data_IF_095698024219
#
_entry.id   IF_095698024219
#
_cell.length_a   1.000
_cell.length_b   1.000
_cell.length_c   1.000
_cell.angle_alpha   90.00
_cell.angle_beta   90.00
_cell.angle_gamma   90.00
#
_symmetry.space_group_name_H-M   'P 1'
#
loop_
_entity.id
_entity.type
_entity.pdbx_description
1 polymer ?
#
# COMPACT_ATOMS: atom_id res chain seq x y z
N UNK A 1 8.21 -12.06 16.24
CA UNK A 1 8.51 -10.77 15.44
C UNK A 1 8.91 -11.41 14.01
N UNK A 2 8.40 -11.06 13.24
CA UNK A 2 8.68 -11.21 11.79
C UNK A 2 9.83 -9.46 11.17
N UNK A 3 11.18 -10.54 10.81
CA UNK A 3 12.55 -9.97 10.48
C UNK A 3 12.54 -8.90 8.76
N UNK A 4 11.02 -9.34 8.67
CA UNK A 4 11.01 -8.49 7.00
C UNK A 4 9.78 -7.99 6.92
N UNK A 5 9.53 -6.71 7.04
CA UNK A 5 8.89 -5.51 6.65
C UNK A 5 8.31 -6.01 4.88
N UNK A 6 7.12 -6.41 4.70
CA UNK A 6 6.59 -6.12 3.57
C UNK A 6 6.63 -4.75 2.65
N UNK A 7 7.24 -4.55 1.39
CA UNK A 7 7.11 -4.10 0.68
C UNK A 7 5.65 -3.11 0.31
N UNK A 8 5.37 -1.83 0.50
CA UNK A 8 3.84 -1.86 0.18
C UNK A 8 3.89 -1.59 -1.27
N UNK A 9 3.36 -2.41 -2.09
CA UNK A 9 3.38 -2.70 -3.58
C UNK A 9 2.23 -2.92 -4.02
N UNK A 10 1.71 -2.95 -5.17
CA UNK A 10 0.30 -3.39 -5.28
C UNK A 10 0.80 -4.95 -5.78
N UNK A 11 -0.10 -5.72 -5.26
CA UNK A 11 0.28 -7.17 -5.39
C UNK A 11 -1.35 -7.58 -5.69
N UNK A 12 -1.29 -8.77 -6.70
CA UNK A 12 -2.36 -9.68 -6.79
C UNK A 12 -3.00 -10.80 -5.68
N UNK A 13 -4.01 -10.69 -5.54
CA UNK A 13 -4.68 -11.53 -4.77
C UNK A 13 -5.59 -12.93 -5.60
N UNK A 14 -5.24 -13.84 -5.33
CA UNK A 14 -5.88 -15.04 -5.07
C UNK A 14 -7.43 -15.10 -4.53
N UNK A 15 -8.39 -14.68 -5.07
CA UNK A 15 -10.08 -15.05 -4.69
C UNK A 15 -10.36 -16.13 -3.76
N UNK A 16 -9.56 -17.47 -4.32
CA UNK A 16 -9.65 -19.03 -3.97
C UNK A 16 -8.92 -18.52 -2.21
N UNK A 17 -7.67 -18.41 -2.08
CA UNK A 17 -6.85 -18.16 -1.16
C UNK A 17 -7.80 -17.35 0.05
N UNK A 18 -8.36 -16.28 -0.15
CA UNK A 18 -9.00 -14.87 0.83
C UNK A 18 -10.11 -15.98 1.03
N UNK A 19 -10.92 -16.74 0.50
CA UNK A 19 -11.78 -17.47 0.86
C UNK A 19 -11.81 -18.46 1.77
N UNK A 20 -10.42 -18.78 1.43
CA UNK A 20 -9.98 -20.04 2.19
C UNK A 20 -9.80 -19.35 3.98
N UNK A 21 -8.86 -18.64 3.79
CA UNK A 21 -8.70 -18.01 5.23
C UNK A 21 -9.93 -17.11 5.67
N UNK A 22 -10.60 -16.62 5.13
CA UNK A 22 -11.97 -16.20 5.46
C UNK A 22 -12.83 -17.11 6.05
N UNK A 23 -12.82 -18.93 5.65
CA UNK A 23 -13.60 -19.95 6.60
C UNK A 23 -11.82 -20.28 7.47
N UNK A 24 -11.27 -19.92 7.62
CA UNK A 24 -10.05 -20.76 8.80
C UNK A 24 -10.21 -19.49 9.82
N UNK A 25 -10.43 -18.42 9.60
CA UNK A 25 -10.04 -17.31 10.38
C UNK A 25 -11.41 -16.36 10.62
N UNK A 26 -13.03 -17.15 10.97
CA UNK A 26 -14.10 -16.36 10.70
C UNK A 26 -13.98 -15.34 11.76
N UNK A 27 -13.75 -15.48 12.73
CA UNK A 27 -13.97 -14.60 13.82
C UNK A 27 -13.26 -13.35 14.04
N UNK A 28 -11.82 -13.63 13.55
CA UNK A 28 -10.73 -12.49 13.36
C UNK A 28 -10.98 -11.84 12.02
N UNK A 29 -11.43 -12.12 10.76
CA UNK A 29 -11.94 -11.51 9.82
C UNK A 29 -13.11 -10.87 10.29
N UNK A 30 -14.21 -11.13 10.77
CA UNK A 30 -15.53 -10.31 11.50
C UNK A 30 -15.56 -9.63 12.48
N UNK A 31 -14.36 -9.53 13.10
CA UNK A 31 -13.79 -8.65 14.01
C UNK A 31 -13.05 -7.36 13.28
N UNK A 32 -12.24 -7.90 12.34
CA UNK A 32 -11.57 -6.49 11.83
C UNK A 32 -12.49 -6.10 11.00
N UNK A 33 -13.64 -6.55 10.07
CA UNK A 33 -14.41 -5.96 9.60
C UNK A 33 -15.38 -4.99 10.26
N UNK A 34 -16.08 -5.55 11.30
CA UNK A 34 -16.61 -4.73 12.28
C UNK A 34 -16.04 -3.29 12.44
N UNK A 35 -14.44 -3.26 12.54
CA UNK A 35 -13.98 -2.03 12.93
C UNK A 35 -13.60 -0.86 11.71
N UNK A 36 -14.26 -0.04 12.68
CA UNK A 36 -13.85 1.15 11.58
C UNK A 36 -12.82 1.95 11.16
N UNK A 37 -11.97 1.72 12.17
CA UNK A 37 -10.54 1.53 11.83
C UNK A 37 -9.95 0.57 12.51
N UNK A 38 -8.93 -0.02 11.74
CA UNK A 38 -8.35 -1.13 12.43
C UNK A 38 -7.50 -1.47 13.81
N UNK A 39 -8.37 -1.83 14.40
CA UNK A 39 -8.26 -2.19 15.88
C UNK A 39 -6.54 -2.74 16.18
N UNK A 40 -5.95 -2.61 17.34
CA UNK A 40 -4.28 -3.05 17.30
C UNK A 40 -4.63 -4.66 17.46
N UNK A 41 -5.63 -4.85 18.27
CA UNK A 41 -6.10 -6.53 17.76
C UNK A 41 -6.03 -7.11 16.75
N UNK A 42 -7.25 -6.36 15.92
CA UNK A 42 -7.08 -7.22 14.26
C UNK A 42 -5.92 -7.24 13.42
N UNK A 43 -6.35 -8.38 12.52
CA UNK A 43 -5.52 -8.95 11.43
C UNK A 43 -5.12 -8.22 10.59
N UNK A 44 -4.61 -7.98 10.31
CA UNK A 44 -3.51 -6.74 9.07
C UNK A 44 -4.16 -8.24 7.94
N UNK A 45 -5.05 -8.34 7.01
CA UNK A 45 -5.88 -9.06 5.92
C UNK A 45 -4.96 -9.07 4.57
N UNK A 46 -4.67 -8.04 3.73
CA UNK A 46 -4.12 -7.75 2.52
C UNK A 46 -2.88 -7.45 3.05
N UNK A 47 -2.62 -6.91 3.95
CA UNK A 47 -1.39 -5.92 4.23
C UNK A 47 0.03 -6.97 4.79
N UNK A 48 -0.29 -8.14 5.26
CA UNK A 48 0.59 -9.24 5.86
C UNK A 48 0.00 -10.79 6.24
N UNK A 49 -0.96 -10.97 6.27
CA UNK A 49 -1.16 -12.03 6.81
C UNK A 49 -2.15 -12.82 5.38
N UNK A 50 -1.99 -12.16 4.79
CA UNK A 50 -1.85 -12.78 3.13
C UNK A 50 -1.00 -13.19 2.45
N UNK A 51 0.07 -12.64 2.59
CA UNK A 51 1.22 -12.64 1.84
C UNK A 51 1.68 -13.50 2.59
N UNK A 52 1.79 -13.85 3.95
CA UNK A 52 2.58 -14.52 4.69
C UNK A 52 1.91 -16.25 4.79
N UNK A 53 0.48 -16.31 4.48
CA UNK A 53 -0.37 -17.42 4.68
C UNK A 53 0.03 -17.86 3.46
N UNK A 54 -0.28 -17.44 2.22
CA UNK A 54 0.07 -17.71 0.85
C UNK A 54 1.47 -18.01 0.58
N UNK A 55 2.52 -17.93 1.10
CA UNK A 55 3.91 -17.79 0.77
C UNK A 55 3.54 -19.58 1.63
N UNK A 56 3.72 -19.41 2.63
CA UNK A 56 3.87 -21.05 3.74
C UNK A 56 2.91 -21.90 3.26
N UNK A 57 1.58 -21.86 2.82
CA UNK A 57 1.22 -22.33 2.06
C UNK A 57 1.38 -22.87 0.77
N UNK A 58 2.84 -22.28 -0.34
CA UNK A 58 3.29 -22.76 -1.26
C UNK A 58 2.58 -21.96 -2.49
N UNK A 59 1.73 -21.32 -2.31
CA UNK A 59 0.42 -20.56 -3.32
C UNK A 59 1.07 -19.34 -3.38
N UNK A 60 2.62 -18.80 -3.19
CA UNK A 60 3.00 -17.39 -3.54
C UNK A 60 4.30 -17.88 -3.38
N UNK A 61 4.85 -16.98 -4.28
CA UNK A 61 6.47 -16.69 -4.50
C UNK A 61 7.15 -15.55 -3.99
N UNK A 62 8.53 -15.40 -3.16
CA UNK A 62 8.55 -13.64 -2.92
C UNK A 62 9.00 -13.17 -3.96
N UNK A 63 9.06 -11.66 -4.51
CA UNK A 63 9.65 -10.77 -6.03
C UNK A 63 10.62 -10.21 -5.05
N UNK A 64 11.69 -10.09 -5.37
CA UNK A 64 13.19 -9.26 -5.40
C UNK A 64 13.49 -8.58 -6.34
N UNK A 65 12.94 -8.61 -7.64
CA UNK A 65 12.93 -7.89 -8.94
C UNK A 65 12.83 -6.29 -8.71
N UNK A 66 11.34 -6.26 -7.96
CA UNK A 66 10.76 -4.99 -8.07
C UNK A 66 11.20 -4.29 -7.65
N UNK A 67 11.14 -2.39 -8.46
CA UNK A 67 11.27 -1.47 -7.71
C UNK A 67 10.41 -0.81 -6.73
N UNK A 68 10.54 -0.84 -5.14
CA UNK A 68 9.38 -0.03 -4.77
C UNK A 68 10.01 0.94 -3.96
N UNK A 69 9.26 2.31 -4.15
CA UNK A 69 9.86 3.28 -3.74
C UNK A 69 8.38 3.60 -2.47
N UNK A 70 8.76 3.87 -1.11
CA UNK A 70 7.41 4.20 -0.32
C UNK A 70 7.99 5.90 0.08
N UNK A 71 6.85 6.29 0.05
CA UNK A 71 6.96 8.11 -0.03
C UNK A 71 5.61 8.60 0.95
N UNK A 72 7.00 9.08 1.82
CA UNK A 72 5.99 9.83 3.20
C UNK A 72 5.56 11.43 2.54
N UNK A 73 4.21 11.37 2.03
CA UNK A 73 4.58 13.17 1.71
C UNK A 73 3.87 14.06 2.78
N UNK A 74 4.03 14.09 3.90
CA UNK A 74 3.99 14.36 4.85
C UNK A 74 5.62 15.03 5.49
N UNK A 75 6.39 14.85 4.83
CA UNK A 75 7.61 14.99 4.75
C UNK A 75 8.35 16.20 3.84
N UNK A 76 9.06 16.61 4.31
CA UNK A 76 9.76 17.84 2.49
C UNK A 76 10.55 16.71 2.17
N UNK A 77 11.17 15.78 2.57
CA UNK A 77 11.77 14.76 1.77
C UNK A 77 11.42 13.88 0.68
N UNK A 78 9.74 13.71 1.26
CA UNK A 78 8.93 12.83 0.09
C UNK A 78 8.38 13.74 -0.85
N UNK A 79 8.47 14.91 -0.62
CA UNK A 79 8.04 16.16 -1.66
C UNK A 79 9.02 16.13 -2.59
N UNK A 80 10.50 15.74 -2.47
CA UNK A 80 11.22 15.64 -3.67
C UNK A 80 11.38 14.26 -4.16
N UNK A 81 11.60 13.20 -3.11
CA UNK A 81 11.10 12.32 -4.02
C UNK A 81 9.92 12.54 -5.03
N UNK A 82 8.62 12.36 -4.61
CA UNK A 82 7.59 12.59 -5.85
C UNK A 82 8.33 13.37 -7.01
N UNK A 83 9.03 14.71 -7.04
CA UNK A 83 9.74 15.06 -8.03
C UNK A 83 10.73 14.11 -9.00
N UNK A 84 11.23 13.30 -8.28
CA UNK A 84 12.58 12.48 -8.78
C UNK A 84 11.25 10.99 -9.26
N UNK A 85 10.47 10.69 -8.91
CA UNK A 85 9.45 10.05 -9.41
C UNK A 85 8.82 10.30 -10.76
N UNK A 86 8.50 11.58 -10.69
CA UNK A 86 8.00 11.80 -12.09
C UNK A 86 9.02 12.72 -13.33
N UNK A 87 10.07 12.84 -12.53
CA UNK A 87 11.36 12.74 -13.87
C UNK A 87 11.53 11.47 -14.55
N UNK A 88 11.93 10.87 -13.60
CA UNK A 88 12.67 9.23 -13.76
C UNK A 88 11.44 8.31 -14.53
N UNK A 89 10.35 8.22 -13.93
CA UNK A 89 9.89 7.15 -14.13
C UNK A 89 9.69 5.76 -14.01
N UNK A 90 10.93 5.62 -12.91
CA UNK A 90 11.83 4.64 -13.13
C UNK A 90 11.20 3.67 -11.85
N UNK A 91 10.29 3.59 -11.53
CA UNK A 91 9.92 2.59 -10.34
C UNK A 91 8.60 2.00 -10.83
N UNK A 92 8.56 0.50 -10.40
CA UNK A 92 7.49 -0.18 -10.84
C UNK A 92 6.35 0.16 -10.02
N UNK A 93 6.45 0.22 -8.36
CA UNK A 93 5.53 0.58 -7.79
C UNK A 93 5.96 1.76 -7.10
N UNK A 94 5.02 2.69 -6.62
CA UNK A 94 5.25 3.56 -5.24
C UNK A 94 4.19 3.67 -4.23
N UNK A 95 4.23 3.73 -3.55
CA UNK A 95 3.04 4.37 -2.80
C UNK A 95 3.45 5.92 -1.82
N UNK A 96 2.49 6.19 -2.17
CA UNK A 96 2.21 7.88 -1.28
C UNK A 96 1.51 7.93 -0.09
N UNK A 97 2.16 7.93 1.25
CA UNK A 97 1.51 7.93 2.58
C UNK A 97 1.29 8.77 3.51
N UNK A 98 0.84 9.12 4.30
CA UNK A 98 0.73 10.28 5.47
C UNK A 98 1.42 9.67 6.94
N UNK A 99 2.19 10.41 7.40
CA UNK A 99 2.77 10.03 8.56
C UNK A 99 2.16 10.46 9.30
N UNK A 100 2.47 10.18 11.33
CA UNK A 100 1.68 11.07 12.06
C UNK A 100 2.27 12.19 12.45
N UNK A 101 3.59 12.64 12.08
CA UNK A 101 4.13 13.88 12.35
C UNK A 101 4.22 15.15 11.22
N UNK A 102 3.54 15.57 10.56
CA UNK A 102 3.60 16.57 9.51
C UNK A 102 4.53 17.59 9.14
N UNK A 103 5.69 17.60 8.46
CA UNK A 103 6.19 19.02 8.47
C UNK A 103 5.50 19.79 7.17
N UNK A 104 4.96 19.57 6.79
CA UNK A 104 4.44 20.32 5.96
C UNK A 104 2.70 20.40 5.76
N UNK A 105 1.86 21.23 5.55
CA UNK A 105 1.01 21.90 5.76
C UNK A 105 0.08 20.95 5.04
N UNK A 106 -1.33 21.08 5.11
CA UNK A 106 -2.13 20.19 4.39
C UNK A 106 -2.73 20.51 2.74
N UNK A 107 -3.04 21.96 3.30
CA UNK A 107 -2.89 22.21 1.67
C UNK A 107 -2.20 22.18 0.78
N UNK A 108 -1.10 22.32 1.13
CA UNK A 108 0.47 22.44 0.10
C UNK A 108 0.20 21.01 -0.20
N UNK A 109 0.49 20.08 0.95
CA UNK A 109 0.89 18.41 0.91
C UNK A 109 -0.47 18.05 -0.25
N UNK A 110 -1.68 18.54 -0.27
CA UNK A 110 -2.89 18.17 -1.37
C UNK A 110 -2.67 18.88 -2.78
N UNK A 111 -2.28 20.08 -2.75
CA UNK A 111 -1.95 20.65 -4.40
C UNK A 111 -0.56 19.78 -4.75
N UNK A 112 0.27 19.58 -3.66
CA UNK A 112 1.56 18.48 -4.47
C UNK A 112 1.05 17.52 -4.81
N UNK A 113 0.50 16.79 -3.73
CA UNK A 113 -0.01 15.09 -4.28
C UNK A 113 -0.63 15.25 -5.93
N UNK A 114 -2.15 16.41 -5.34
CA UNK A 114 -2.82 16.21 -6.94
C UNK A 114 -1.93 16.41 -8.13
N UNK A 115 -0.91 17.67 -8.37
CA UNK A 115 -0.14 17.99 -9.19
C UNK A 115 0.51 16.84 -9.64
N UNK A 116 1.03 16.21 -8.71
CA UNK A 116 2.11 14.89 -9.32
C UNK A 116 1.70 13.73 -10.08
N UNK A 117 0.00 13.63 -9.35
CA UNK A 117 -0.54 12.29 -10.04
C UNK A 117 -1.33 12.82 -11.08
N UNK A 118 -1.74 14.36 -11.68
CA UNK A 118 -2.29 14.71 -12.84
C UNK A 118 -0.93 14.75 -13.57
N UNK A 119 0.13 15.02 -13.25
CA UNK A 119 1.36 14.88 -14.04
C UNK A 119 1.95 13.34 -14.42
N UNK A 120 2.16 12.63 -13.15
CA UNK A 120 2.02 11.15 -13.42
C UNK A 120 1.22 10.51 -14.39
N UNK A 121 -0.17 10.18 -13.96
CA UNK A 121 -0.98 9.80 -15.16
C UNK A 121 -1.58 10.71 -15.64
N UNK A 122 -1.52 11.40 -16.70
CA UNK A 122 -2.00 12.43 -17.32
C UNK A 122 -3.15 11.73 -18.43
N UNK A 123 -3.75 10.40 -18.22
CA UNK A 123 -4.67 9.78 -18.64
C UNK A 123 -5.81 9.33 -18.19
N UNK A 124 -6.45 10.00 -17.81
CA UNK A 124 -7.91 9.46 -16.72
C UNK A 124 -8.34 7.90 -17.19
N UNK A 125 -8.69 7.01 -15.81
CA UNK A 125 -9.71 5.97 -16.30
C UNK A 125 -10.61 5.95 -16.69
N UNK A 126 -11.60 4.98 -17.02
CA UNK A 126 -12.71 5.15 -17.47
C UNK A 126 -13.43 5.68 -16.36
N UNK A 127 -13.50 5.48 -14.97
CA UNK A 127 -14.42 5.91 -14.12
C UNK A 127 -13.88 7.20 -13.31
N UNK A 128 -13.16 7.40 -14.14
CA UNK A 128 -12.71 9.36 -13.43
C UNK A 128 -14.01 10.04 -14.12
N UNK A 129 -14.79 9.15 -15.30
CA UNK A 129 -15.77 10.23 -15.76
C UNK A 129 -16.84 10.48 -15.37
#
# INVERSE_FOLDING_TARGET
MTTRHLEHAATPLRKSVMAEMEKEFPDEFAATAASVFRASSNISVTNSLYHYYALMSGRAVAQTAARVKYVDTTMKSGLKDMDSLLAKRSMDFFCLNDGSAPEIDLELRTAKVTQFLENYFPIPAPWES
#
